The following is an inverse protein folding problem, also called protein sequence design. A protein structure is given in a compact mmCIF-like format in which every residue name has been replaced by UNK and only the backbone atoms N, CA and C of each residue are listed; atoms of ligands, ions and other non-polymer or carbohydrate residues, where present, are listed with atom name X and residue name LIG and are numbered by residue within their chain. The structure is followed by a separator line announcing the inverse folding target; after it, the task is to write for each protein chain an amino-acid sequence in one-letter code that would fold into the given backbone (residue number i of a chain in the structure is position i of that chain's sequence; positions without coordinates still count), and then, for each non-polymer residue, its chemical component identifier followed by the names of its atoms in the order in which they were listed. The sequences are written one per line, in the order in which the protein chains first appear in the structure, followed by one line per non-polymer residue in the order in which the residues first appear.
data_IF_372956451498
#
_entry.id   IF_372956451498
#
_cell.length_a   1.000
_cell.length_b   1.000
_cell.length_c   1.000
_cell.angle_alpha   90.00
_cell.angle_beta   90.00
_cell.angle_gamma   90.00
#
_symmetry.space_group_name_H-M   'P 1'
#
loop_
_entity.id
_entity.type
_entity.pdbx_description
1 polymer ?
#
# COMPACT_ATOMS: atom_id res chain seq x y z
N UNK A 1 42.65 13.16 32.86
CA UNK A 1 42.74 13.08 30.91
C UNK A 1 43.32 11.85 30.51
N UNK A 2 42.65 11.18 29.61
CA UNK A 2 41.51 11.59 28.79
C UNK A 2 41.12 9.70 28.67
N UNK A 3 40.28 8.83 28.82
CA UNK A 3 39.46 8.27 28.33
C UNK A 3 38.17 8.13 28.04
N UNK A 4 37.73 9.33 28.38
CA UNK A 4 36.25 9.93 27.55
C UNK A 4 36.12 10.67 26.86
N UNK A 5 36.86 11.15 25.95
CA UNK A 5 37.24 11.57 24.63
C UNK A 5 36.92 11.01 23.29
N UNK A 6 37.79 9.61 23.58
CA UNK A 6 37.53 8.69 22.60
C UNK A 6 36.72 8.12 22.62
N UNK A 7 35.25 7.90 23.14
CA UNK A 7 34.17 7.73 23.25
C UNK A 7 32.97 8.46 22.10
N UNK A 8 33.18 9.68 22.88
CA UNK A 8 32.05 11.24 22.09
C UNK A 8 33.15 11.16 20.75
N UNK A 9 34.25 10.82 20.47
CA UNK A 9 34.93 10.85 19.10
C UNK A 9 34.26 9.75 18.06
N UNK A 10 34.10 8.73 18.61
CA UNK A 10 33.83 7.28 17.81
C UNK A 10 32.29 7.56 17.29
N UNK A 11 31.15 8.30 18.62
CA UNK A 11 30.00 8.47 18.69
C UNK A 11 29.73 9.86 17.28
N UNK A 12 30.35 10.48 17.25
CA UNK A 12 30.39 11.86 16.65
C UNK A 12 30.58 11.23 14.68
N UNK A 13 31.85 10.73 15.09
CA UNK A 13 32.59 10.01 13.34
C UNK A 13 31.37 9.07 12.78
N UNK A 14 30.25 8.15 13.71
CA UNK A 14 29.75 7.08 13.21
C UNK A 14 28.27 8.03 12.43
N UNK A 15 28.16 8.85 13.12
CA UNK A 15 27.02 9.59 12.86
C UNK A 15 26.94 10.54 11.93
N UNK A 16 28.12 11.56 11.59
CA UNK A 16 28.73 11.86 10.28
C UNK A 16 28.80 10.95 8.81
N UNK A 17 28.93 9.87 9.49
CA UNK A 17 29.28 8.67 8.15
C UNK A 17 28.22 8.32 8.16
N UNK A 18 26.85 7.87 8.80
CA UNK A 18 25.96 7.72 8.53
C UNK A 18 24.45 8.74 8.53
N UNK A 19 24.64 9.82 8.34
CA UNK A 19 23.80 11.04 7.72
C UNK A 19 24.58 11.45 6.30
N UNK A 20 25.72 11.04 6.02
CA UNK A 20 26.38 11.89 4.96
C UNK A 20 26.12 10.12 3.70
N UNK A 21 25.44 8.98 4.52
CA UNK A 21 25.46 7.95 3.66
C UNK A 21 23.67 8.28 3.39
N UNK A 22 22.75 8.52 4.46
CA UNK A 22 21.59 8.57 3.83
C UNK A 22 20.94 10.02 3.30
N UNK A 23 22.23 10.88 3.28
CA UNK A 23 21.66 11.74 1.97
C UNK A 23 22.44 11.37 0.72
N UNK A 24 23.26 10.57 0.44
CA UNK A 24 23.51 9.87 -0.74
C UNK A 24 22.36 8.82 -1.38
N UNK A 25 22.08 7.93 -0.18
CA UNK A 25 21.15 7.02 -0.88
C UNK A 25 19.66 8.29 -1.27
N UNK A 26 19.15 8.94 -0.95
CA UNK A 26 18.09 9.92 -0.96
C UNK A 26 18.48 10.30 -1.92
N UNK A 27 19.62 11.41 -2.68
CA UNK A 27 19.77 11.49 -3.58
C UNK A 27 19.60 10.60 -4.81
N UNK A 28 20.05 9.17 -4.85
CA UNK A 28 19.71 8.04 -5.24
C UNK A 28 18.23 7.81 -5.50
N UNK A 29 17.54 7.64 -4.78
CA UNK A 29 16.19 7.25 -5.19
C UNK A 29 14.94 8.81 -5.66
N UNK A 30 15.55 10.04 -5.42
CA UNK A 30 14.40 10.86 -6.18
C UNK A 30 15.39 11.30 -7.34
N UNK A 31 14.49 11.11 -8.35
CA UNK A 31 14.21 12.24 -9.39
C UNK A 31 13.45 13.16 -8.70
N UNK A 32 13.65 14.29 -9.03
CA UNK A 32 13.19 15.61 -8.08
C UNK A 32 11.70 15.14 -8.17
N UNK A 33 10.96 14.69 -6.99
CA UNK A 33 9.69 14.57 -7.42
C UNK A 33 8.51 15.82 -7.63
N UNK A 34 7.63 15.65 -8.45
CA UNK A 34 7.15 17.34 -8.87
C UNK A 34 5.82 17.60 -8.29
N UNK A 35 5.24 16.71 -7.57
CA UNK A 35 4.66 17.12 -6.07
C UNK A 35 5.65 17.11 -5.43
N UNK A 36 5.33 17.84 -3.86
CA UNK A 36 5.76 17.95 -2.64
C UNK A 36 4.88 17.66 -1.53
N UNK A 37 5.13 16.31 -2.05
CA UNK A 37 4.24 15.41 -0.60
C UNK A 37 5.13 14.58 -0.29
N UNK A 38 5.41 14.46 1.31
CA UNK A 38 6.12 13.27 1.91
C UNK A 38 5.12 12.55 2.80
N UNK A 39 4.93 10.99 2.46
CA UNK A 39 4.30 9.87 2.89
C UNK A 39 5.29 9.31 4.01
N UNK A 40 5.03 9.58 5.36
CA UNK A 40 5.15 8.75 6.52
C UNK A 40 4.60 7.54 6.90
N UNK A 41 4.84 6.74 6.54
CA UNK A 41 4.42 5.13 6.77
C UNK A 41 4.93 4.16 7.94
N UNK A 42 3.97 4.15 8.71
CA UNK A 42 3.97 3.00 9.83
C UNK A 42 3.81 1.43 9.81
N UNK A 43 5.10 1.02 9.44
CA UNK A 43 5.05 -0.50 9.32
C UNK A 43 5.36 -1.55 10.58
N UNK A 44 5.07 -2.56 10.89
CA UNK A 44 5.07 -3.29 11.87
C UNK A 44 5.38 -4.94 11.78
N UNK A 45 4.97 -5.18 10.91
CA UNK A 45 5.34 -6.44 10.21
C UNK A 45 5.46 -6.80 8.97
N UNK A 46 5.87 -8.25 8.62
CA UNK A 46 5.59 -8.91 6.49
C UNK A 46 6.29 -8.00 5.92
N UNK A 47 7.54 -8.33 5.81
CA UNK A 47 8.34 -7.33 5.09
C UNK A 47 8.05 -7.49 3.41
N UNK A 48 6.94 -8.22 2.96
CA UNK A 48 6.88 -8.69 1.42
C UNK A 48 5.30 -7.67 1.34
N UNK A 49 4.66 -7.16 2.32
CA UNK A 49 3.71 -6.85 2.28
C UNK A 49 4.12 -5.23 2.30
N UNK A 50 5.10 -5.05 3.13
CA UNK A 50 5.62 -3.36 3.19
C UNK A 50 5.82 -3.05 1.67
N UNK A 51 7.07 -4.16 0.48
CA UNK A 51 7.63 -4.13 -0.27
C UNK A 51 6.34 -3.45 -1.71
N UNK A 52 5.29 -4.22 -1.25
CA UNK A 52 3.89 -4.35 -2.18
C UNK A 52 2.93 -2.71 -1.66
N UNK A 53 3.18 -2.39 -0.81
CA UNK A 53 3.23 -0.95 -0.43
C UNK A 53 3.66 -0.14 -0.83
N UNK A 54 5.04 0.05 -0.51
CA UNK A 54 6.07 0.84 -1.63
C UNK A 54 5.98 1.11 -3.13
N UNK A 55 5.83 -0.03 -3.43
CA UNK A 55 5.06 -0.24 -4.70
C UNK A 55 3.99 0.70 -5.36
N UNK A 56 2.97 0.38 -4.31
CA UNK A 56 1.53 1.15 -4.81
C UNK A 56 1.55 2.14 -4.59
N UNK A 57 2.11 2.82 -3.47
CA UNK A 57 3.01 4.44 -3.14
C UNK A 57 3.48 4.64 -4.80
N UNK A 58 4.32 4.05 -4.72
CA UNK A 58 5.32 4.82 -6.25
C UNK A 58 4.07 4.37 -7.87
N UNK A 59 3.07 4.04 -6.96
CA UNK A 59 2.40 4.09 -8.66
C UNK A 59 1.54 5.17 -8.83
N UNK A 60 0.76 5.11 -7.59
CA UNK A 60 -0.32 5.72 -7.73
C UNK A 60 -0.46 7.12 -7.13
N UNK A 61 1.37 7.45 -6.44
CA UNK A 61 1.58 8.38 -6.30
C UNK A 61 3.17 9.07 -6.66
N UNK A 62 3.29 8.74 -7.84
CA UNK A 62 5.01 9.05 -8.47
C UNK A 62 5.39 9.94 -8.37
N UNK A 63 4.64 10.73 -8.19
CA UNK A 63 5.83 12.38 -7.80
C UNK A 63 5.71 12.76 -6.39
N UNK A 64 5.57 11.95 -5.49
CA UNK A 64 5.81 12.10 -4.09
C UNK A 64 6.77 11.46 -3.30
N UNK A 65 7.32 11.89 -2.44
CA UNK A 65 8.44 11.13 -1.58
C UNK A 65 7.84 10.38 -0.01
N UNK A 66 8.11 9.40 -0.09
CA UNK A 66 7.73 8.51 1.63
C UNK A 66 9.15 8.18 2.49
N UNK A 67 9.21 8.00 3.44
CA UNK A 67 9.65 7.57 4.75
C UNK A 67 8.82 6.06 5.62
N UNK A 68 9.90 5.94 5.81
CA UNK A 68 9.17 4.56 6.62
C UNK A 68 9.16 4.35 8.13
N UNK A 69 8.44 4.08 9.14
CA UNK A 69 8.80 4.11 10.65
C UNK A 69 8.60 2.89 10.98
N UNK A 70 9.53 2.11 11.14
CA UNK A 70 9.67 0.82 12.13
C UNK A 70 8.76 0.37 13.23
N UNK A 71 7.74 0.60 13.29
CA UNK A 71 6.69 0.41 14.55
C UNK A 71 7.01 -1.24 15.10
N UNK A 72 7.47 -2.24 14.56
CA UNK A 72 7.28 -3.95 14.39
C UNK A 72 8.30 -3.90 15.47
N UNK A 73 8.58 -5.45 15.75
CA UNK A 73 9.51 -6.46 16.90
C UNK A 73 10.82 -6.65 15.99
N UNK A 74 10.75 -6.52 14.77
CA UNK A 74 12.29 -6.92 13.65
C UNK A 74 12.32 -5.96 13.52
N UNK A 75 13.83 -5.78 14.17
CA UNK A 75 14.56 -4.58 13.69
C UNK A 75 14.88 -4.00 12.02
N UNK A 76 15.00 -5.14 11.77
CA UNK A 76 15.72 -5.69 9.87
C UNK A 76 14.27 -5.20 8.86
N UNK A 77 13.42 -4.58 9.81
CA UNK A 77 11.83 -5.08 8.62
C UNK A 77 12.04 -3.92 7.43
N UNK A 78 12.92 -2.86 7.37
CA UNK A 78 12.89 -1.92 6.09
C UNK A 78 14.46 -1.92 5.66
N UNK A 79 15.25 -2.55 6.49
CA UNK A 79 16.74 -2.85 5.52
C UNK A 79 16.55 -2.79 4.33
N UNK A 80 17.37 -2.73 2.91
CA UNK A 80 17.45 -2.53 1.83
C UNK A 80 15.93 -2.59 0.90
N UNK A 81 15.31 -1.57 1.54
CA UNK A 81 13.82 -1.68 1.30
C UNK A 81 13.97 -0.77 -0.49
N UNK A 82 14.86 0.20 -0.26
CA UNK A 82 15.05 1.61 -1.19
C UNK A 82 14.10 2.64 -1.03
N UNK A 83 14.01 2.69 0.26
CA UNK A 83 12.94 3.99 0.67
C UNK A 83 13.89 3.80 2.37
N UNK A 84 13.91 5.28 2.84
CA UNK A 84 14.79 5.52 3.86
C UNK A 84 13.79 5.08 5.11
N UNK A 85 14.20 4.66 6.24
CA UNK A 85 13.41 4.05 7.63
C UNK A 85 14.06 5.22 8.50
N UNK A 86 13.29 5.74 9.19
CA UNK A 86 13.34 6.82 10.64
C UNK A 86 14.37 6.14 11.53
N UNK A 87 15.34 6.75 11.93
CA UNK A 87 16.52 6.26 12.61
C UNK A 87 15.72 5.64 14.39
N UNK A 88 14.87 6.82 14.77
CA UNK A 88 14.29 6.57 15.95
C UNK A 88 12.85 5.37 15.75
N UNK A 89 13.15 4.29 14.93
CA UNK A 89 12.27 3.76 14.70
C UNK A 89 12.44 2.73 16.15
N UNK A 90 10.97 2.16 16.51
CA UNK A 90 11.41 0.84 17.86
C UNK A 90 9.56 0.43 17.13
N UNK A 91 10.12 -1.00 18.69
CA UNK A 91 8.62 -1.17 18.71
C UNK A 91 7.03 -0.58 19.05
N UNK A 92 6.52 -0.11 18.72
CA UNK A 92 4.94 0.40 19.04
C UNK A 92 4.38 -0.43 19.45
N UNK A 93 3.84 0.37 20.86
CA UNK A 93 2.28 -0.65 21.35
C UNK A 93 0.95 -0.16 20.13
N UNK A 94 -0.05 -0.89 20.24
CA UNK A 94 -1.27 -0.65 19.29
C UNK A 94 -1.87 0.05 20.77
N UNK A 95 -2.49 1.26 19.64
CA UNK A 95 -3.44 2.65 20.56
C UNK A 95 -2.15 3.84 20.96
N UNK A 96 -0.88 3.25 20.66
CA UNK A 96 0.54 4.21 21.73
C UNK A 96 1.37 4.53 20.15
N UNK A 97 1.28 5.04 19.35
CA UNK A 97 1.28 5.21 17.67
C UNK A 97 2.09 6.62 17.97
N UNK A 98 1.62 7.80 18.28
CA UNK A 98 1.54 9.04 17.86
C UNK A 98 2.92 9.65 17.39
N UNK A 99 3.38 9.18 18.57
CA UNK A 99 5.17 9.33 18.44
C UNK A 99 5.63 9.20 17.60
N UNK A 100 5.10 8.77 16.85
CA UNK A 100 6.33 8.32 15.28
C UNK A 100 6.07 9.13 14.12
N UNK A 101 4.94 10.32 14.18
CA UNK A 101 4.78 11.24 13.78
C UNK A 101 5.67 12.64 13.97
N UNK A 102 5.62 12.53 15.12
CA UNK A 102 6.49 13.77 15.77
C UNK A 102 8.07 13.48 15.16
N UNK A 103 7.96 12.38 15.61
CA UNK A 103 9.58 11.96 15.54
C UNK A 103 10.04 11.63 14.00
N UNK A 104 8.99 11.23 12.97
CA UNK A 104 9.22 11.75 11.33
C UNK A 104 10.12 12.68 11.19
N UNK A 105 8.02 13.58 11.53
CA UNK A 105 8.64 15.12 11.27
C UNK A 105 10.04 15.67 11.30
N UNK A 106 10.63 15.33 12.90
CA UNK A 106 11.71 15.88 13.20
C UNK A 106 12.80 15.52 12.34
N UNK A 107 12.93 13.84 11.95
CA UNK A 107 14.14 13.34 11.21
C UNK A 107 13.92 14.18 9.56
N UNK A 108 12.71 14.05 9.52
CA UNK A 108 12.63 14.70 7.98
C UNK A 108 13.10 16.07 7.23
N UNK A 109 13.12 16.87 8.54
CA UNK A 109 13.22 18.11 8.40
C UNK A 109 14.89 18.70 8.75
N UNK A 110 14.86 17.35 9.49
CA UNK A 110 16.90 17.29 9.76
C UNK A 110 17.82 16.74 8.63
N UNK A 111 17.02 15.90 8.06
CA UNK A 111 17.22 15.61 6.85
C UNK A 111 17.04 16.58 5.19
N UNK A 112 16.42 17.73 5.72
CA UNK A 112 16.36 18.71 4.75
C UNK A 112 15.44 18.51 3.88
N UNK A 113 14.95 17.19 3.47
CA UNK A 113 13.81 16.88 2.86
C UNK A 113 13.12 17.52 2.05
N UNK A 114 12.66 18.33 0.80
CA UNK A 114 12.01 19.09 0.25
C UNK A 114 10.34 18.58 0.03
N UNK A 115 9.49 18.84 0.80
CA UNK A 115 7.98 18.87 0.91
C UNK A 115 7.67 19.98 1.15
N UNK A 116 5.93 19.88 1.16
CA UNK A 116 5.22 20.81 1.40
C UNK A 116 3.92 20.21 2.22
N UNK A 117 3.64 19.08 2.25
CA UNK A 117 2.90 18.29 3.35
C UNK A 117 3.32 17.01 3.32
N UNK A 118 3.27 16.68 4.36
CA UNK A 118 3.41 15.94 5.45
C UNK A 118 1.61 14.88 5.64
N UNK A 119 2.13 13.54 4.68
CA UNK A 119 1.05 12.72 5.48
C UNK A 119 1.48 11.34 6.07
N UNK A 120 0.80 10.80 7.02
CA UNK A 120 0.11 9.61 7.83
C UNK A 120 -0.35 8.68 7.10
N UNK A 121 0.34 7.49 6.73
CA UNK A 121 -0.46 6.54 6.50
C UNK A 121 0.04 5.02 6.90
N UNK A 122 -0.84 3.91 7.40
CA UNK A 122 -0.86 2.96 7.89
C UNK A 122 -0.68 1.82 7.26
N UNK A 123 0.11 1.09 7.53
CA UNK A 123 0.77 -0.38 7.00
C UNK A 123 -0.46 -1.10 5.97
N UNK A 124 -1.83 -1.20 5.94
CA UNK A 124 -2.82 -2.08 5.68
C UNK A 124 -3.65 -0.89 4.73
N UNK A 125 -3.03 0.75 5.12
CA UNK A 125 -3.62 1.74 3.94
C UNK A 125 -2.93 1.21 2.37
N UNK A 126 -3.93 1.02 1.04
CA UNK A 126 -3.47 1.11 -0.11
C UNK A 126 -3.93 2.57 -1.06
N UNK A 127 -3.30 2.97 -2.20
CA UNK A 127 -3.80 3.13 -3.08
C UNK A 127 -4.65 2.62 -4.38
N UNK A 128 -5.48 2.83 -4.47
CA UNK A 128 -6.37 2.15 -5.66
C UNK A 128 -6.89 2.53 -7.13
N UNK A 129 -6.32 4.39 -7.07
CA UNK A 129 -6.79 5.33 -8.35
C UNK A 129 -5.92 6.23 -8.14
N UNK A 130 -4.98 6.61 -9.55
CA UNK A 130 -4.38 7.80 -9.52
C UNK A 130 -5.46 9.16 -9.35
N UNK A 131 -4.55 10.09 -8.92
CA UNK A 131 -4.72 11.45 -8.54
C UNK A 131 -4.94 12.02 -7.15
N UNK A 132 -4.29 10.96 -6.53
CA UNK A 132 -4.21 11.35 -5.03
C UNK A 132 -3.78 12.44 -4.95
N UNK A 133 -2.01 12.80 -5.54
CA UNK A 133 -1.48 14.36 -5.30
C UNK A 133 -2.29 15.66 -5.59
N UNK A 134 -2.67 15.58 -6.63
CA UNK A 134 -3.68 16.25 -7.25
C UNK A 134 -4.50 16.69 -6.24
N UNK A 135 -5.41 16.20 -5.92
CA UNK A 135 -6.74 16.29 -4.98
C UNK A 135 -5.93 16.65 -3.31
N UNK A 136 -4.79 16.37 -3.00
CA UNK A 136 -4.12 16.98 -2.10
C UNK A 136 -3.70 18.00 -2.48
N UNK A 137 -3.02 18.69 -3.27
CA UNK A 137 -2.43 19.77 -3.67
C UNK A 137 -3.75 21.03 -3.95
N UNK A 138 -4.61 21.06 -4.62
CA UNK A 138 -5.89 21.41 -4.45
C UNK A 138 -6.31 21.87 -3.59
N UNK A 139 -7.04 20.91 -2.96
CA UNK A 139 -7.58 21.17 -1.34
C UNK A 139 -6.65 21.98 -0.16
N UNK A 140 -5.50 21.50 0.06
CA UNK A 140 -4.58 22.23 0.55
C UNK A 140 -4.16 23.64 0.28
N UNK A 141 -4.59 24.35 -0.82
CA UNK A 141 -4.46 25.29 -1.06
C UNK A 141 -4.67 26.71 0.27
N UNK A 142 -6.08 26.48 0.46
CA UNK A 142 -6.98 26.82 1.61
C UNK A 142 -6.24 26.67 3.18
N UNK A 143 -5.81 25.67 3.58
CA UNK A 143 -5.66 25.15 4.37
C UNK A 143 -4.23 24.69 4.80
N UNK A 144 -3.95 24.21 5.92
CA UNK A 144 -2.54 23.77 7.18
C UNK A 144 -2.81 22.54 7.17
N UNK A 145 -4.20 21.98 7.45
CA UNK A 145 -4.05 20.39 7.90
C UNK A 145 -5.90 20.13 7.46
N UNK A 146 -5.62 19.10 6.70
CA UNK A 146 -6.72 18.44 6.63
C UNK A 146 -7.03 17.07 7.05
N UNK A 147 -8.09 16.58 7.64
CA UNK A 147 -7.91 15.06 7.90
C UNK A 147 -9.32 14.54 7.65
N UNK A 148 -9.34 13.21 7.71
CA UNK A 148 -10.91 12.11 7.49
C UNK A 148 -11.35 12.69 8.82
N UNK A 149 -12.66 12.75 9.18
CA UNK A 149 -13.47 12.67 10.09
C UNK A 149 -13.58 14.07 10.82
N UNK A 150 -12.61 15.14 10.66
CA UNK A 150 -12.60 16.09 11.44
C UNK A 150 -13.90 16.88 12.20
N UNK A 151 -14.17 16.53 13.03
CA UNK A 151 -15.13 16.92 13.87
C UNK A 151 -15.29 17.39 15.46
N UNK A 152 -15.74 18.08 16.01
CA UNK A 152 -16.27 17.96 17.55
C UNK A 152 -16.71 16.62 17.76
N UNK A 153 -16.11 15.83 18.53
CA UNK A 153 -17.15 14.23 18.44
C UNK A 153 -17.83 14.24 19.65
N UNK A 154 -18.58 13.26 20.06
CA UNK A 154 -19.80 13.07 21.00
C UNK A 154 -19.40 12.80 22.14
N UNK A 155 -19.99 12.60 23.05
CA UNK A 155 -19.72 12.34 24.25
C UNK A 155 -19.14 11.19 24.80
N UNK A 156 -19.63 10.39 24.01
CA UNK A 156 -19.74 8.68 24.04
C UNK A 156 -18.60 8.54 23.05
N UNK A 157 -17.49 8.95 22.32
CA UNK A 157 -16.40 8.73 21.43
C UNK A 157 -15.55 7.55 22.23
N UNK A 158 -14.92 6.93 21.95
CA UNK A 158 -13.96 5.93 22.65
C UNK A 158 -12.57 6.82 23.10
N UNK A 159 -12.09 7.59 22.05
CA UNK A 159 -10.63 8.43 21.88
C UNK A 159 -11.30 9.43 22.72
N UNK A 160 -12.16 9.92 23.04
CA UNK A 160 -12.58 10.86 24.12
C UNK A 160 -12.55 10.71 25.13
N UNK A 161 -13.11 9.63 25.62
CA UNK A 161 -13.34 8.84 26.83
C UNK A 161 -11.71 8.22 27.24
N UNK A 162 -10.93 7.65 26.30
CA UNK A 162 -9.59 7.55 26.61
C UNK A 162 -8.62 9.02 27.14
N UNK A 163 -8.62 10.11 26.25
CA UNK A 163 -8.24 11.45 26.62
C UNK A 163 -8.96 11.74 28.12
N UNK A 164 -9.83 11.17 28.55
CA UNK A 164 -9.87 12.06 29.80
C UNK A 164 -9.74 11.15 31.09
N UNK A 165 -8.26 10.03 30.91
CA UNK A 165 -7.85 9.83 31.67
C UNK A 165 -6.63 10.65 31.95
N UNK A 166 -5.83 11.11 31.12
CA UNK A 166 -4.66 11.96 30.98
C UNK A 166 -5.59 13.28 30.65
N UNK A 167 -6.34 14.23 31.12
CA UNK A 167 -6.37 15.36 30.83
C UNK A 167 -6.36 16.11 31.26
N UNK A 168 -5.29 16.10 32.30
CA UNK A 168 -4.57 17.57 32.66
C UNK A 168 -2.94 17.43 32.19
N UNK A 169 -2.63 16.66 31.11
CA UNK A 169 -1.64 16.88 30.67
C UNK A 169 -1.83 17.15 29.17
N UNK A 170 -3.11 16.94 28.77
CA UNK A 170 -3.78 17.35 27.66
C UNK A 170 -4.14 19.38 27.19
N UNK A 171 -4.39 19.53 28.68
CA UNK A 171 -5.21 20.95 28.98
C UNK A 171 -3.70 21.73 29.16
N UNK A 172 -2.40 21.20 29.76
CA UNK A 172 -0.96 22.07 28.94
C UNK A 172 -0.81 22.27 28.07
N UNK A 173 -1.39 21.70 27.02
CA UNK A 173 -0.59 21.51 25.65
C UNK A 173 -1.33 22.69 24.98
N UNK A 174 -2.92 22.25 24.70
CA UNK A 174 -3.94 23.21 24.06
C UNK A 174 -5.01 23.71 25.17
N UNK A 175 -5.49 24.67 25.08
CA UNK A 175 -6.60 25.46 26.17
C UNK A 175 -7.64 25.04 25.17
N UNK A 176 -8.30 24.16 25.22
CA UNK A 176 -9.43 23.72 23.93
C UNK A 176 -10.50 23.14 24.64
N UNK A 177 -12.13 23.84 24.86
CA UNK A 177 -13.11 23.07 24.76
C UNK A 177 -14.11 23.51 24.12
N UNK A 178 -14.73 22.45 23.15
CA UNK A 178 -14.53 21.15 22.94
C UNK A 178 -13.29 21.02 22.14
N UNK A 179 -12.70 19.86 22.83
CA UNK A 179 -11.58 19.06 21.72
C UNK A 179 -12.06 18.61 20.26
N UNK A 180 -11.27 18.94 19.23
CA UNK A 180 -11.31 18.33 17.93
C UNK A 180 -10.94 17.01 17.77
N UNK A 181 -11.58 15.93 17.37
CA UNK A 181 -11.11 14.52 16.78
C UNK A 181 -11.13 14.53 14.67
N UNK A 182 -10.39 13.38 15.25
CA UNK A 182 -10.05 12.91 13.76
C UNK A 182 -10.07 11.73 13.76
N UNK A 183 -9.78 11.09 12.31
CA UNK A 183 -9.82 9.48 12.19
C UNK A 183 -8.02 9.62 11.71
N UNK A 184 -7.61 8.50 12.30
CA UNK A 184 -5.89 8.48 12.33
C UNK A 184 -5.42 8.84 10.84
N UNK A 185 -5.67 7.74 9.97
CA UNK A 185 -4.86 7.91 8.79
C UNK A 185 -4.71 8.73 7.61
N UNK A 186 -4.09 8.76 6.96
CA UNK A 186 -4.73 10.19 6.10
C UNK A 186 -5.01 11.98 6.57
N UNK A 187 -3.93 11.92 7.63
CA UNK A 187 -3.78 13.07 8.29
C UNK A 187 -2.67 13.99 7.61
N UNK A 188 -3.34 15.06 6.83
CA UNK A 188 -2.30 15.90 6.18
C UNK A 188 -1.89 17.42 6.38
N UNK A 189 -0.99 17.88 6.81
CA UNK A 189 -0.07 18.54 7.47
C UNK A 189 0.83 19.66 6.44
N UNK A 190 0.57 20.84 6.16
CA UNK A 190 1.37 21.98 5.57
C UNK A 190 2.42 22.00 6.30
N UNK A 191 3.96 21.62 5.36
CA UNK A 191 5.27 22.21 6.04
C UNK A 191 5.14 23.15 6.92
N UNK A 192 4.50 24.29 6.96
CA UNK A 192 4.46 25.69 7.75
C UNK A 192 3.99 24.95 9.21
N UNK A 193 2.93 24.22 9.41
CA UNK A 193 2.66 23.49 10.48
C UNK A 193 3.54 22.55 11.67
N UNK A 194 3.78 21.80 10.87
CA UNK A 194 5.26 20.94 11.05
C UNK A 194 6.16 21.44 11.38
N UNK A 195 7.05 22.44 10.72
CA UNK A 195 7.56 23.05 11.48
C UNK A 195 7.37 24.15 13.09
N UNK A 196 6.25 24.62 12.70
CA UNK A 196 5.59 25.42 14.18
C UNK A 196 5.36 24.10 15.34
N UNK A 197 5.70 22.96 14.87
CA UNK A 197 5.14 21.97 15.95
C UNK A 197 6.79 21.64 16.64
N UNK A 198 7.59 21.46 15.71
CA UNK A 198 9.23 21.10 15.95
C UNK A 198 9.30 22.53 16.27
N UNK A 199 9.10 23.74 16.48
CA UNK A 199 10.18 24.96 17.63
C UNK A 199 10.37 24.36 18.54
N UNK A 200 11.75 24.67 18.79
CA UNK A 200 12.12 23.89 19.78
C UNK A 200 12.00 24.45 21.39
N UNK A 201 11.14 25.47 21.54
CA UNK A 201 10.77 25.64 23.05
C UNK A 201 9.25 24.80 23.25
N UNK A 202 8.89 24.09 22.61
CA UNK A 202 7.43 23.59 22.31
C UNK A 202 8.20 21.82 22.03
N UNK A 203 8.69 21.39 21.41
CA UNK A 203 8.65 20.17 20.91
C UNK A 203 8.77 19.04 21.84
N UNK A 204 10.53 19.62 22.90
CA UNK A 204 10.22 18.29 23.78
C UNK A 204 8.90 18.57 24.86
N UNK A 205 8.49 19.39 24.86
CA UNK A 205 7.25 19.21 26.05
C UNK A 205 6.09 18.37 25.33
N UNK A 206 5.80 18.46 23.70
CA UNK A 206 5.52 17.51 22.90
C UNK A 206 5.29 15.86 23.14
N UNK A 207 7.14 15.83 22.81
CA UNK A 207 7.81 14.92 23.14
C UNK A 207 7.54 14.18 24.59
N UNK A 208 7.51 14.65 25.10
CA UNK A 208 7.46 13.57 26.76
C UNK A 208 6.01 13.23 26.70
N UNK A 209 5.26 14.52 26.21
CA UNK A 209 3.83 14.05 26.45
C UNK A 209 2.91 12.73 25.66
N UNK A 210 3.84 12.76 24.14
CA UNK A 210 3.62 11.18 23.48
C UNK A 210 4.36 10.57 23.96
N UNK A 211 5.16 9.87 24.66
CA UNK A 211 5.62 9.23 25.67
C UNK A 211 5.64 8.66 26.84
N UNK A 212 4.51 9.49 27.90
CA UNK A 212 4.65 8.74 28.38
C UNK A 212 2.46 9.09 28.74
N UNK A 213 1.77 9.24 27.85
CA UNK A 213 0.81 9.12 27.75
C UNK A 213 0.23 8.05 28.11
N UNK A 214 -0.73 7.62 28.78
CA UNK A 214 -1.73 6.70 28.97
C UNK A 214 -3.32 6.71 27.97
N UNK A 215 -3.07 7.74 27.26
CA UNK A 215 -4.22 8.13 26.76
C UNK A 215 -4.57 6.95 25.03
N UNK A 216 -5.01 6.25 25.01
CA UNK A 216 -5.30 5.10 23.86
C UNK A 216 -5.60 6.14 22.61
N UNK A 217 -4.76 6.22 22.01
CA UNK A 217 -5.43 6.89 20.14
C UNK A 217 -5.28 8.13 20.36
N UNK A 218 -4.74 8.59 20.95
CA UNK A 218 -3.97 10.30 20.91
C UNK A 218 -3.64 10.86 19.83
N UNK A 219 -3.45 9.61 18.53
CA UNK A 219 -3.15 10.24 17.33
C UNK A 219 -4.51 10.81 16.43
N UNK A 220 -5.69 10.50 17.24
CA UNK A 220 -6.98 10.98 16.66
C UNK A 220 -7.40 12.49 17.58
N UNK A 221 -6.55 13.15 18.32
CA UNK A 221 -6.69 14.27 18.61
C UNK A 221 -5.30 15.05 19.11
N UNK A 222 -4.31 14.66 19.17
CA UNK A 222 -3.01 15.48 19.34
C UNK A 222 -2.94 16.66 17.94
N UNK A 223 -2.42 15.95 17.14
CA UNK A 223 -1.78 17.24 16.05
C UNK A 223 -3.50 17.93 15.59
N UNK A 224 -4.76 17.71 15.50
CA UNK A 224 -5.60 18.34 15.12
C UNK A 224 -6.00 19.50 16.19
N UNK A 225 -5.64 19.11 17.54
CA UNK A 225 -5.67 20.29 18.65
C UNK A 225 -4.19 21.26 18.78
N UNK A 226 -3.12 20.39 18.57
CA UNK A 226 -2.12 21.55 18.64
C UNK A 226 -2.50 22.50 17.33
N UNK A 227 -2.87 21.56 15.64
CA UNK A 227 -2.86 23.01 15.04
C UNK A 227 -3.73 23.75 14.87
N UNK A 228 -5.11 23.55 15.92
CA UNK A 228 -6.02 24.61 15.94
C UNK A 228 -5.54 25.54 17.29
N UNK A 229 -4.85 25.22 17.91
CA UNK A 229 -4.11 26.17 19.35
C UNK A 229 -3.21 26.89 18.86
N UNK A 230 -2.40 26.61 17.36
CA UNK A 230 -1.19 27.44 16.95
C UNK A 230 -2.20 28.26 15.70
N UNK A 231 -3.24 27.94 15.54
CA UNK A 231 -4.02 29.47 15.04
C UNK A 231 -4.33 28.74 13.15
N UNK A 232 -3.42 27.51 12.97
CA UNK A 232 -3.63 27.48 12.01
C UNK A 232 -5.10 26.62 11.03
N UNK A 233 -5.16 26.74 9.74
CA UNK A 233 -6.74 26.98 8.96
C UNK A 233 -6.37 25.08 8.95
N UNK A 234 -7.74 24.60 9.43
CA UNK A 234 -8.30 23.17 8.85
C UNK A 234 -9.51 22.61 8.42
N UNK A 235 -9.01 21.87 8.30
CA UNK A 235 -10.62 20.91 7.29
C UNK A 235 -10.58 19.63 6.72
N UNK A 236 -12.02 19.62 6.52
CA UNK A 236 -12.13 18.09 6.26
C UNK A 236 -11.74 17.77 4.98
N UNK A 237 -11.54 15.91 4.55
CA UNK A 237 -11.37 15.91 3.71
C UNK A 237 -12.34 16.21 2.34
N UNK A 238 -12.75 16.30 1.23
CA UNK A 238 -13.81 17.05 0.34
C UNK A 238 -14.98 15.92 -0.34
N UNK A 239 -14.33 14.78 0.41
CA UNK A 239 -15.48 13.92 0.01
C UNK A 239 -16.12 13.11 0.62
N UNK A 240 -17.44 12.81 0.84
CA UNK A 240 -17.74 12.17 1.86
C UNK A 240 -17.81 10.52 1.65
N UNK A 241 -17.44 9.97 0.58
CA UNK A 241 -17.06 8.61 0.04
C UNK A 241 -15.59 8.29 0.60
N UNK A 242 -14.53 9.46 1.19
CA UNK A 242 -13.12 9.56 1.93
C UNK A 242 -13.91 8.92 2.99
N UNK A 243 -14.33 9.24 3.73
CA UNK A 243 -15.01 8.90 5.10
C UNK A 243 -15.40 7.73 5.31
N UNK A 244 -15.71 7.04 4.16
CA UNK A 244 -16.47 5.63 3.63
C UNK A 244 -14.91 4.71 3.84
N UNK A 245 -14.19 4.71 2.98
CA UNK A 245 -12.92 4.81 2.53
C UNK A 245 -11.48 4.35 3.34
N UNK A 246 -11.66 5.46 4.15
CA UNK A 246 -10.55 5.78 5.52
C UNK A 246 -11.24 5.29 6.75
N UNK A 247 -11.53 4.16 7.57
CA UNK A 247 -12.50 3.50 7.90
C UNK A 247 -11.50 2.85 9.16
N UNK A 248 -11.72 2.70 10.25
CA UNK A 248 -11.11 1.82 11.09
C UNK A 248 -12.04 -0.01 11.01
N UNK A 249 -12.95 0.06 10.65
CA UNK A 249 -13.19 -1.35 10.11
C UNK A 249 -14.75 -1.24 9.49
N UNK A 250 -15.29 -2.56 8.82
CA UNK A 250 -14.58 -3.36 8.59
C UNK A 250 -13.45 -3.52 7.73
N UNK A 251 -12.51 -4.40 7.23
CA UNK A 251 -11.54 -4.51 5.78
C UNK A 251 -12.47 -4.23 4.63
N UNK A 252 -11.91 -4.19 3.95
CA UNK A 252 -12.75 -3.93 2.36
C UNK A 252 -12.37 -5.34 1.78
N UNK A 253 -13.67 -5.99 1.16
CA UNK A 253 -13.96 -6.82 0.03
C UNK A 253 -13.56 -6.36 -1.12
N UNK A 254 -13.85 -7.91 -2.03
CA UNK A 254 -13.26 -7.78 -3.51
C UNK A 254 -14.78 -6.17 -3.93
N UNK A 255 -15.81 -7.11 -4.20
CA UNK A 255 -16.93 -6.46 -4.09
C UNK A 255 -16.77 -4.39 -4.15
N UNK A 256 -16.40 -4.24 -2.67
CA UNK A 256 -16.55 -3.27 -1.92
C UNK A 256 -15.61 -1.91 -2.85
N UNK A 257 -14.61 -3.20 -3.05
CA UNK A 257 -13.16 -2.19 -3.50
C UNK A 257 -13.65 -2.23 -5.51
N UNK A 258 -14.53 -3.01 -6.12
CA UNK A 258 -14.64 -2.81 -7.27
C UNK A 258 -16.00 -1.54 -7.41
N UNK A 259 -16.54 -1.71 -6.45
CA UNK A 259 -17.96 -0.82 -6.43
C UNK A 259 -17.50 0.53 -5.91
N UNK A 260 -16.08 0.81 -5.22
CA UNK A 260 -15.44 2.11 -5.19
C UNK A 260 -14.66 2.75 -6.36
N UNK A 261 -14.08 1.63 -7.35
CA UNK A 261 -13.28 1.79 -8.80
C UNK A 261 -14.27 2.44 -9.70
N UNK A 262 -15.57 1.53 -9.50
CA UNK A 262 -16.26 1.82 -10.50
C UNK A 262 -17.69 3.49 -10.07
N UNK A 263 -17.05 3.98 -8.87
CA UNK A 263 -17.57 4.97 -8.62
C UNK A 263 -16.85 6.37 -9.29
N UNK A 264 -17.19 7.58 -8.99
CA UNK A 264 -16.62 8.51 -9.70
C UNK A 264 -15.64 9.32 -8.58
N UNK A 265 -15.89 9.53 -7.27
CA UNK A 265 -15.61 11.03 -6.61
C UNK A 265 -15.23 9.98 -5.46
N UNK A 266 -13.81 10.08 -5.40
CA UNK A 266 -12.92 9.69 -4.15
C UNK A 266 -11.53 10.06 -4.68
N UNK A 267 -10.89 10.13 -3.46
CA UNK A 267 -9.40 10.46 -3.03
C UNK A 267 -8.63 9.30 -3.92
N UNK A 268 -8.81 8.64 -3.62
CA UNK A 268 -7.97 7.13 -3.96
C UNK A 268 -7.48 6.73 -2.93
N UNK A 269 -7.30 6.63 -1.98
CA UNK A 269 -6.61 6.14 -0.41
C UNK A 269 -7.48 5.37 0.36
N UNK A 270 -7.05 4.03 0.18
CA UNK A 270 -8.49 2.76 0.59
C UNK A 270 -7.72 2.60 2.06
N UNK A 271 -8.59 2.43 3.16
CA UNK A 271 -8.39 1.81 4.34
C UNK A 271 -9.01 1.11 5.47
N UNK A 272 -8.87 0.16 5.80
CA UNK A 272 -8.20 -0.56 6.10
C UNK A 272 -8.41 -1.68 4.81
N UNK A 273 -7.14 -2.72 4.33
CA UNK A 273 -6.93 -3.60 3.57
C UNK A 273 -6.44 -4.75 4.02
N UNK A 274 -6.88 -5.96 4.06
CA UNK A 274 -6.38 -7.32 5.00
C UNK A 274 -4.36 -6.99 4.81
N UNK A 275 -3.94 -7.02 5.60
CA UNK A 275 -2.81 -7.31 5.62
C UNK A 275 -2.58 -9.32 4.99
N UNK A 276 -3.07 -10.08 4.77
CA UNK A 276 -3.10 -10.76 3.83
C UNK A 276 -2.39 -10.90 2.60
N UNK A 277 -1.32 -11.84 2.06
CA UNK A 277 -0.73 -11.94 1.10
C UNK A 277 -2.23 -12.59 0.20
N UNK A 278 -3.06 -13.22 0.25
CA UNK A 278 -3.83 -14.28 -0.56
C UNK A 278 -5.49 -13.09 -0.32
N UNK A 279 -5.31 -12.37 -0.17
CA UNK A 279 -6.64 -11.35 0.04
C UNK A 279 -7.09 -10.71 -1.20
N UNK A 280 -8.27 -10.96 -1.69
CA UNK A 280 -8.36 -10.98 -3.30
C UNK A 280 -8.57 -8.94 -3.48
N UNK A 281 -8.95 -8.25 -2.29
CA UNK A 281 -8.72 -6.62 -2.83
C UNK A 281 -7.50 -6.22 -2.62
N UNK A 282 -6.59 -7.05 -2.04
CA UNK A 282 -5.12 -6.55 -2.33
C UNK A 282 -4.76 -7.11 -3.83
N UNK A 283 -5.21 -8.29 -3.72
CA UNK A 283 -4.38 -8.97 -5.50
C UNK A 283 -5.25 -8.13 -6.27
N UNK A 284 -6.78 -7.47 -6.76
CA UNK A 284 -7.23 -6.94 -7.38
C UNK A 284 -5.73 -5.24 -7.49
N UNK A 285 -6.27 -4.67 -6.32
CA UNK A 285 -4.82 -3.46 -6.40
C UNK A 285 -3.69 -3.91 -6.84
N UNK A 286 -2.90 -4.54 -6.63
CA UNK A 286 -1.84 -5.15 -7.07
C UNK A 286 -1.82 -5.37 -8.77
N UNK A 287 -3.30 -6.14 -9.39
CA UNK A 287 -3.09 -5.89 -10.65
C UNK A 287 -3.33 -4.84 -11.05
N UNK A 288 -3.86 -4.23 -11.12
CA UNK A 288 -4.22 -2.47 -11.44
C UNK A 288 -2.32 -1.97 -12.04
N UNK A 289 -2.33 -2.28 -10.70
CA UNK A 289 -0.53 -1.82 -10.56
C UNK A 289 0.58 -2.68 -11.51
N UNK A 290 0.21 -3.27 -12.38
CA UNK A 290 0.23 -4.47 -13.18
C UNK A 290 1.40 -4.01 -13.50
N UNK A 291 1.61 -3.44 -14.37
CA UNK A 291 2.53 -2.84 -15.82
C UNK A 291 3.52 -1.93 -15.43
N UNK A 292 3.54 -1.41 -13.99
CA UNK A 292 4.86 -1.02 -13.06
C UNK A 292 5.24 -1.69 -12.30
N UNK A 293 4.36 -2.89 -11.97
CA UNK A 293 4.97 -3.52 -11.18
C UNK A 293 6.04 -4.72 -12.16
N UNK A 294 5.49 -4.82 -13.31
CA UNK A 294 6.55 -5.92 -14.53
C UNK A 294 7.55 -5.21 -14.32
N UNK A 295 8.21 -3.76 -14.14
CA UNK A 295 9.36 -3.70 -14.61
C UNK A 295 10.10 -3.65 -13.32
N UNK A 296 9.50 -4.09 -12.30
CA UNK A 296 10.46 -4.28 -10.76
C UNK A 296 11.10 -5.56 -11.20
N UNK A 297 10.13 -6.52 -11.76
CA UNK A 297 10.33 -8.18 -12.28
C UNK A 297 11.25 -8.21 -13.67
N UNK A 298 11.65 -6.84 -14.13
CA UNK A 298 12.82 -6.75 -15.11
C UNK A 298 14.25 -7.14 -14.58
N UNK A 299 14.52 -6.41 -13.51
CA UNK A 299 15.79 -6.82 -12.78
C UNK A 299 15.56 -8.28 -12.36
N UNK A 300 14.60 -9.36 -12.29
CA UNK A 300 14.66 -10.26 -11.87
C UNK A 300 14.83 -10.79 -12.93
N UNK A 301 16.35 -12.07 -13.17
CA UNK A 301 16.63 -12.84 -13.93
C UNK A 301 16.50 -13.97 -14.40
N UNK A 302 14.72 -13.32 -15.24
CA UNK A 302 14.01 -14.72 -15.32
C UNK A 302 14.56 -15.47 -17.21
N UNK A 303 14.54 -16.72 -17.20
CA UNK A 303 15.32 -17.44 -18.53
C UNK A 303 14.69 -16.17 -19.87
N UNK A 304 14.07 -16.40 -20.07
CA UNK A 304 13.25 -15.56 -21.08
C UNK A 304 13.27 -14.14 -21.33
N UNK A 305 13.59 -13.55 -20.31
CA UNK A 305 13.74 -11.77 -20.23
C UNK A 305 14.99 -10.95 -21.20
N UNK A 306 15.94 -11.74 -21.05
CA UNK A 306 16.91 -10.95 -22.19
C UNK A 306 16.62 -11.20 -23.58
N UNK A 307 15.30 -11.57 -23.88
CA UNK A 307 15.07 -11.85 -25.57
C UNK A 307 13.69 -11.05 -25.95
N UNK A 308 13.46 -9.82 -26.42
CA UNK A 308 12.43 -9.02 -27.50
C UNK A 308 11.58 -9.19 -26.27
N UNK A 309 11.02 -8.04 -25.76
CA UNK A 309 9.78 -7.91 -24.45
C UNK A 309 7.92 -7.70 -25.74
N UNK A 310 8.74 -7.27 -26.81
CA UNK A 310 7.13 -7.81 -27.70
C UNK A 310 6.91 -8.97 -27.79
N UNK A 311 7.76 -9.96 -27.75
CA UNK A 311 7.75 -11.29 -28.30
C UNK A 311 7.02 -11.54 -26.40
N UNK A 312 7.37 -11.58 -25.52
CA UNK A 312 7.11 -11.88 -24.56
C UNK A 312 6.32 -11.37 -23.28
N UNK A 313 5.16 -11.65 -22.54
CA UNK A 313 4.50 -11.32 -21.32
C UNK A 313 3.90 -12.10 -20.18
N UNK A 314 5.02 -12.14 -19.43
CA UNK A 314 4.60 -12.37 -18.19
C UNK A 314 3.71 -12.33 -17.19
N UNK A 315 2.77 -13.12 -16.53
CA UNK A 315 1.66 -13.06 -15.31
C UNK A 315 2.40 -12.94 -14.20
N UNK A 316 2.02 -12.04 -13.19
CA UNK A 316 2.52 -12.04 -11.99
C UNK A 316 2.87 -13.54 -11.52
N UNK A 317 3.98 -13.41 -10.99
CA UNK A 317 4.26 -14.51 -10.48
C UNK A 317 3.66 -14.87 -9.06
N UNK A 318 2.62 -16.28 -8.74
CA UNK A 318 2.10 -16.83 -7.80
C UNK A 318 3.25 -17.70 -7.02
N UNK A 319 3.04 -17.80 -4.99
CA UNK A 319 3.65 -18.91 -4.58
C UNK A 319 2.53 -20.05 -4.52
N UNK A 320 3.12 -21.11 -5.49
CA UNK A 320 1.95 -22.29 -5.36
C UNK A 320 1.72 -22.75 -4.10
N UNK A 321 1.11 -23.67 -3.79
CA UNK A 321 0.86 -24.58 -2.26
C UNK A 321 2.15 -25.89 -2.18
N UNK A 322 2.86 -25.95 -3.14
CA UNK A 322 3.93 -26.78 -3.61
C UNK A 322 5.19 -25.99 -3.26
N UNK A 323 5.29 -24.54 -3.02
CA UNK A 323 6.20 -23.55 -2.32
C UNK A 323 6.84 -23.12 -3.37
N UNK A 324 7.08 -23.35 -4.89
CA UNK A 324 7.32 -22.85 -5.76
C UNK A 324 7.25 -21.19 -6.11
N UNK A 325 8.14 -20.73 -6.91
CA UNK A 325 7.26 -19.22 -7.40
C UNK A 325 6.94 -20.21 -8.91
N UNK A 326 5.75 -19.77 -9.55
CA UNK A 326 5.17 -19.94 -10.90
C UNK A 326 4.33 -18.80 -11.40
N UNK A 327 4.71 -18.74 -12.96
CA UNK A 327 4.14 -17.95 -13.73
C UNK A 327 3.42 -18.17 -14.74
N UNK A 328 2.85 -17.92 -15.57
CA UNK A 328 2.56 -17.74 -16.98
C UNK A 328 3.06 -17.27 -17.86
N UNK A 329 4.14 -17.28 -19.29
CA UNK A 329 4.22 -16.66 -20.25
C UNK A 329 3.80 -17.07 -21.17
N UNK A 330 3.40 -15.48 -21.57
CA UNK A 330 2.86 -15.86 -23.86
C UNK A 330 4.26 -15.26 -24.10
N UNK A 331 4.41 -16.35 -24.78
CA UNK A 331 5.43 -16.48 -26.20
C UNK A 331 4.83 -16.24 -27.34
N UNK A 332 5.03 -15.23 -28.07
CA UNK A 332 3.79 -14.80 -29.00
C UNK A 332 2.80 -15.19 -28.84
N UNK A 333 2.14 -15.99 -30.09
CA UNK A 333 0.90 -16.01 -29.90
C UNK A 333 0.60 -17.82 -28.49
N UNK A 334 1.32 -18.06 -27.67
CA UNK A 334 1.21 -19.15 -27.40
C UNK A 334 1.48 -19.10 -25.69
N UNK A 335 0.72 -19.84 -24.73
CA UNK A 335 1.19 -19.93 -22.90
C UNK A 335 2.02 -20.87 -22.98
N UNK A 336 2.62 -20.99 -22.33
CA UNK A 336 3.79 -21.57 -21.45
C UNK A 336 3.57 -20.97 -19.81
N UNK A 337 3.75 -22.43 -18.87
CA UNK A 337 4.30 -22.71 -17.77
C UNK A 337 5.30 -22.55 -17.11
N UNK A 338 6.00 -21.98 -16.49
CA UNK A 338 7.19 -21.48 -15.78
C UNK A 338 7.35 -21.80 -14.08
N UNK A 339 8.22 -22.21 -13.83
CA UNK A 339 8.67 -22.55 -12.09
C UNK A 339 10.04 -22.61 -11.52
N UNK A 340 9.93 -21.64 -10.86
CA UNK A 340 11.27 -21.66 -9.83
C UNK A 340 11.65 -22.69 -9.21
N UNK A 341 12.25 -23.48 -8.76
CA UNK A 341 11.90 -24.85 -7.75
C UNK A 341 12.79 -23.76 -6.38
N UNK A 342 12.43 -24.22 -5.59
CA UNK A 342 12.33 -23.53 -4.07
C UNK A 342 13.90 -23.85 -3.82
N UNK A 343 14.31 -25.01 -3.98
CA UNK A 343 15.72 -25.58 -3.44
C UNK A 343 16.68 -25.14 -4.30
N UNK A 344 16.70 -25.64 -5.45
CA UNK A 344 17.82 -25.05 -6.42
C UNK A 344 17.92 -23.67 -7.10
N UNK A 345 16.61 -23.18 -7.08
CA UNK A 345 16.63 -21.66 -7.71
C UNK A 345 16.43 -21.79 -9.07
N UNK A 346 16.75 -22.78 -9.55
CA UNK A 346 16.58 -22.97 -10.84
C UNK A 346 15.08 -22.66 -11.70
N UNK A 347 15.00 -22.11 -12.59
CA UNK A 347 13.92 -21.68 -13.18
C UNK A 347 13.47 -23.74 -14.30
N UNK A 348 12.38 -23.68 -14.47
CA UNK A 348 11.88 -24.85 -15.16
C UNK A 348 10.79 -24.84 -15.99
N UNK A 349 10.39 -25.10 -17.32
CA UNK A 349 9.75 -24.80 -18.42
C UNK A 349 8.98 -26.30 -18.46
N UNK A 350 7.78 -25.93 -18.50
CA UNK A 350 6.61 -27.55 -19.03
C UNK A 350 5.78 -27.09 -20.22
N UNK A 351 4.96 -27.54 -20.40
CA UNK A 351 4.56 -27.86 -21.67
C UNK A 351 3.80 -26.28 -22.31
N UNK A 352 3.81 -26.21 -23.68
CA UNK A 352 3.04 -25.23 -24.10
C UNK A 352 1.65 -25.88 -24.10
N UNK A 353 0.83 -24.96 -23.56
CA UNK A 353 -0.81 -25.33 -23.30
C UNK A 353 -1.69 -24.80 -23.50
N UNK A 354 -1.25 -23.49 -24.93
CA UNK A 354 -2.31 -23.10 -25.51
C UNK A 354 -1.83 -22.05 -26.58
N UNK A 355 -2.36 -22.10 -27.52
CA UNK A 355 -2.01 -21.25 -28.74
C UNK A 355 -3.40 -20.36 -29.32
N UNK A 356 -2.83 -19.26 -29.80
CA UNK A 356 -4.10 -18.24 -30.48
C UNK A 356 -4.19 -17.10 -29.45
N UNK A 357 -3.73 -17.17 -28.48
CA UNK A 357 -3.61 -16.06 -27.33
C UNK A 357 -2.71 -14.57 -27.90
N UNK A 358 -3.50 -13.60 -27.29
CA UNK A 358 -2.54 -11.94 -27.26
C UNK A 358 -2.75 -11.61 -25.93
N UNK A 359 -1.84 -10.49 -25.44
CA UNK A 359 -1.75 -10.10 -24.26
C UNK A 359 -1.28 -10.65 -23.30
N UNK A 360 -1.30 -9.95 -21.98
CA UNK A 360 -0.59 -10.56 -20.44
C UNK A 360 -1.65 -11.64 -20.19
N UNK A 361 -1.51 -13.04 -19.92
CA UNK A 361 -1.72 -14.04 -19.26
C UNK A 361 -2.36 -13.14 -17.39
N UNK A 362 -3.23 -13.76 -16.75
CA UNK A 362 -3.73 -13.60 -15.76
C UNK A 362 -3.28 -14.95 -15.32
N UNK A 363 -2.67 -15.36 -13.67
CA UNK A 363 -2.65 -16.58 -13.52
C UNK A 363 -3.19 -16.77 -12.14
N UNK A 364 -3.35 -17.61 -11.38
CA UNK A 364 -4.29 -17.86 -10.01
C UNK A 364 -3.66 -19.60 -9.78
N UNK A 365 -3.54 -19.87 -8.54
CA UNK A 365 -3.49 -21.02 -7.74
C UNK A 365 -4.78 -21.34 -7.36
N UNK A 366 -5.91 -22.20 -7.06
CA UNK A 366 -6.98 -22.40 -6.35
C UNK A 366 -6.95 -22.88 -5.08
N UNK A 367 -7.38 -23.13 -4.24
CA UNK A 367 -7.74 -23.93 -2.46
C UNK A 367 -7.15 -25.10 -2.81
N UNK A 368 -7.80 -25.63 -4.11
CA UNK A 368 -7.04 -27.03 -4.24
C UNK A 368 -5.95 -27.50 -4.32
N UNK A 369 -5.16 -26.29 -4.99
CA UNK A 369 -3.86 -26.17 -5.45
C UNK A 369 -4.04 -27.08 -6.98
N UNK A 370 -4.92 -26.55 -7.53
CA UNK A 370 -4.97 -26.73 -9.21
C UNK A 370 -4.44 -25.31 -9.60
N UNK A 371 -3.85 -25.37 -10.95
CA UNK A 371 -3.81 -24.08 -11.34
C UNK A 371 -4.67 -23.56 -12.46
N UNK A 372 -5.10 -21.65 -12.81
CA UNK A 372 -5.68 -21.62 -13.54
C UNK A 372 -5.20 -20.13 -13.98
N UNK A 373 -5.72 -19.72 -15.78
CA UNK A 373 -5.06 -19.15 -16.20
C UNK A 373 -6.34 -18.63 -17.57
N UNK A 374 -6.27 -16.90 -17.41
CA UNK A 374 -7.38 -16.77 -18.33
C UNK A 374 -6.50 -15.64 -18.96
N UNK A 375 -6.98 -15.73 -20.62
CA UNK A 375 -5.73 -14.73 -21.37
C UNK A 375 -6.87 -14.29 -22.57
N UNK A 376 -6.58 -12.84 -23.21
CA UNK A 376 -7.15 -12.66 -24.38
C UNK A 376 -7.10 -13.27 -25.69
N UNK A 377 -7.77 -14.04 -26.69
CA UNK A 377 -7.81 -14.71 -27.70
C UNK A 377 -7.50 -13.96 -29.01
N UNK A 378 -6.57 -13.93 -30.05
CA UNK A 378 -6.47 -13.29 -31.21
C UNK A 378 -7.75 -13.34 -32.03
N UNK A 379 -8.52 -14.27 -31.75
CA UNK A 379 -9.96 -14.43 -32.11
C UNK A 379 -11.05 -13.90 -31.80
N UNK A 380 -10.19 -13.21 -30.71
CA UNK A 380 -11.62 -12.17 -29.75
C UNK A 380 -12.20 -13.12 -28.11
N UNK A 381 -12.82 -12.43 -27.52
CA UNK A 381 -13.09 -12.35 -26.41
C UNK A 381 -11.83 -13.26 -25.32
N UNK A 382 -12.17 -13.73 -24.29
CA UNK A 382 -11.32 -14.30 -23.52
C UNK A 382 -11.14 -15.77 -23.08
N UNK A 383 -10.09 -16.46 -23.31
CA UNK A 383 -10.30 -18.25 -22.89
C UNK A 383 -9.87 -18.01 -22.04
N UNK A 384 -9.89 -19.27 -21.03
CA UNK A 384 -9.94 -20.39 -19.64
C UNK A 384 -9.08 -21.15 -19.72
N UNK A 385 -8.13 -21.30 -19.13
CA UNK A 385 -7.44 -22.80 -18.97
C UNK A 385 -7.34 -23.03 -17.43
N UNK A 386 -7.23 -24.29 -16.94
CA UNK A 386 -6.95 -24.76 -15.87
C UNK A 386 -6.29 -26.39 -15.94
N UNK A 387 -5.03 -26.44 -15.03
CA UNK A 387 -4.46 -27.70 -14.99
C UNK A 387 -4.56 -28.50 -13.41
N UNK A 388 -4.87 -29.27 -13.70
CA UNK A 388 -5.21 -30.51 -12.63
C UNK A 388 -3.38 -30.77 -12.14
N UNK A 389 -3.34 -30.64 -10.59
CA UNK A 389 -1.86 -30.64 -9.86
C UNK A 389 -1.65 -31.93 -9.27
N UNK A 390 -3.11 -32.86 -9.18
CA UNK A 390 -2.95 -34.06 -8.63
C UNK A 390 -2.96 -35.14 -10.07
N UNK A 391 -3.38 -35.01 -10.74
CA UNK A 391 -3.52 -35.71 -11.81
C UNK A 391 -2.29 -36.37 -12.65
N UNK A 392 -1.61 -37.24 -12.63
CA UNK A 392 -0.65 -38.12 -13.39
C UNK A 392 -0.50 -37.18 -14.84
N UNK A 393 0.69 -36.87 -14.46
CA UNK A 393 1.36 -35.93 -16.13
C UNK A 393 0.80 -34.03 -16.23
N UNK A 394 0.15 -34.37 -14.58
CA UNK A 394 -0.24 -32.43 -14.97
C UNK A 394 -1.01 -31.64 -16.27
N UNK A 395 -1.87 -32.68 -16.66
CA UNK A 395 -2.80 -32.01 -17.22
C UNK A 395 -3.32 -30.25 -17.43
N UNK A 396 -3.09 -29.88 -18.34
CA UNK A 396 -3.94 -28.69 -18.65
C UNK A 396 -5.32 -28.97 -20.02
N UNK A 397 -5.80 -28.61 -19.14
CA UNK A 397 -7.13 -28.05 -20.19
C UNK A 397 -7.42 -26.66 -20.58
N UNK A 398 -8.64 -26.81 -21.89
CA UNK A 398 -9.08 -25.75 -22.18
C UNK A 398 -8.59 -25.58 -23.67
N UNK A 399 -9.03 -23.85 -24.22
CA UNK A 399 -9.09 -23.02 -23.69
C UNK A 399 -11.31 -23.23 -23.55
N UNK A 400 -11.89 -23.18 -22.35
CA UNK A 400 -13.49 -22.20 -22.55
C UNK A 400 -13.20 -21.41 -22.40
N UNK A 401 -14.18 -20.55 -23.26
CA UNK A 401 -13.95 -19.22 -23.78
C UNK A 401 -15.09 -18.61 -22.36
N UNK A 402 -14.82 -17.70 -21.82
CA UNK A 402 -15.49 -17.06 -20.72
C UNK A 402 -16.68 -16.39 -21.07
N UNK A 403 -16.19 -14.95 -22.08
CA UNK A 403 -16.68 -14.15 -23.14
C UNK A 403 -16.37 -13.72 -24.40
N UNK A 404 -17.41 -13.31 -25.50
CA UNK A 404 -16.63 -12.58 -26.56
C UNK A 404 -16.60 -11.58 -26.33
N UNK A 405 -16.98 -10.44 -25.63
CA UNK A 405 -16.92 -9.25 -25.43
C UNK A 405 -15.07 -8.72 -25.34
N UNK A 406 -14.81 -7.36 -25.88
CA UNK A 406 -13.91 -6.87 -26.03
C UNK A 406 -13.20 -6.31 -24.45
N UNK A 407 -12.98 -6.47 -23.71
CA UNK A 407 -12.88 -6.66 -22.21
C UNK A 407 -11.52 -6.80 -21.64
N UNK A 408 -10.92 -6.22 -21.10
CA UNK A 408 -9.35 -6.44 -20.68
C UNK A 408 -9.55 -7.09 -19.42
N UNK A 409 -8.95 -8.47 -19.66
CA UNK A 409 -9.07 -9.43 -17.99
C UNK A 409 -7.81 -8.63 -17.00
N UNK A 410 -8.42 -8.65 -15.66
CA UNK A 410 -7.23 -7.74 -14.61
C UNK A 410 -7.45 -8.99 -13.18
N UNK A 411 -8.63 -9.57 -12.77
CA UNK A 411 -8.07 -10.63 -11.94
C UNK A 411 -8.90 -12.10 -12.43
N UNK A 412 -7.96 -13.09 -11.94
CA UNK A 412 -8.50 -14.29 -11.76
C UNK A 412 -8.38 -14.89 -10.43
N UNK A 413 -9.46 -15.17 -9.87
CA UNK A 413 -9.77 -15.58 -8.30
C UNK A 413 -10.52 -16.04 -8.02
N UNK A 414 -10.38 -17.09 -6.42
CA UNK A 414 -11.57 -17.90 -6.66
C UNK A 414 -12.16 -17.40 -4.81
N UNK A 415 -13.95 -17.56 -4.94
CA UNK A 415 -14.30 -16.48 -4.18
C UNK A 415 -14.47 -17.83 -2.74
N UNK A 416 -15.35 -17.72 -1.51
CA UNK A 416 -14.86 -18.06 -0.70
C UNK A 416 -15.75 -19.60 -0.75
N UNK A 417 -16.94 -19.67 -1.60
CA UNK A 417 -17.89 -21.10 -2.03
C UNK A 417 -17.37 -21.75 -2.78
N UNK A 418 -16.07 -21.08 -3.88
CA UNK A 418 -15.30 -22.35 -4.34
C UNK A 418 -15.88 -21.81 -5.73
N UNK A 419 -16.36 -20.94 -6.13
CA UNK A 419 -16.39 -20.76 -7.20
C UNK A 419 -15.15 -19.57 -8.08
N UNK A 420 -15.04 -19.82 -9.14
CA UNK A 420 -14.18 -19.43 -9.82
C UNK A 420 -14.49 -18.24 -10.28
N UNK A 421 -14.13 -16.75 -10.60
CA UNK A 421 -13.92 -15.28 -10.56
C UNK A 421 -13.39 -14.49 -11.64
N UNK A 422 -13.12 -14.04 -12.60
CA UNK A 422 -12.81 -13.24 -13.39
C UNK A 422 -13.51 -11.57 -12.97
N UNK A 423 -12.53 -10.96 -13.11
CA UNK A 423 -12.39 -9.38 -12.98
C UNK A 423 -12.19 -8.63 -14.36
N UNK A 424 -12.69 -8.39 -15.06
CA UNK A 424 -12.58 -7.24 -16.16
C UNK A 424 -12.85 -5.87 -16.38
N UNK A 425 -11.91 -5.17 -17.04
CA UNK A 425 -12.35 -3.44 -17.54
C UNK A 425 -12.91 -3.79 -18.53
N UNK A 426 -14.06 -2.88 -18.76
CA UNK A 426 -14.88 -2.93 -20.13
C UNK A 426 -14.94 -1.12 -19.66
N UNK A 427 -14.03 -0.23 -20.60
CA UNK A 427 -13.85 1.08 -20.61
C UNK A 427 -13.50 1.58 -19.13
N UNK A 428 -14.46 2.38 -18.34
CA UNK A 428 -14.00 3.03 -17.27
C UNK A 428 -14.70 2.24 -15.89
N UNK A 429 -14.61 1.12 -16.32
CA UNK A 429 -15.90 -0.02 -14.96
C UNK A 429 -15.09 -1.29 -15.07
N UNK A 430 -14.73 -1.58 -14.07
CA UNK A 430 -14.47 -3.06 -13.47
C UNK A 430 -15.90 -3.80 -13.20
N UNK A 431 -15.88 -5.49 -14.42
CA UNK A 431 -17.31 -6.16 -14.44
C UNK A 431 -16.53 -7.28 -14.01
N UNK A 432 -17.89 -8.85 -13.78
CA UNK A 432 -17.21 -9.60 -13.14
C UNK A 432 -17.95 -10.80 -14.48
N UNK A 433 -17.12 -12.31 -14.06
CA UNK A 433 -17.62 -13.33 -14.67
C UNK A 433 -17.63 -13.87 -13.93
N UNK A 434 -18.38 -15.00 -13.26
CA UNK A 434 -18.38 -16.20 -12.30
C UNK A 434 -18.59 -17.64 -13.55
N UNK A 435 -17.79 -18.06 -12.98
CA UNK A 435 -17.70 -19.63 -13.27
C UNK A 435 -19.05 -20.42 -12.40
N UNK A 436 -20.02 -21.12 -12.90
CA UNK A 436 -21.14 -21.77 -12.46
C UNK A 436 -20.37 -23.03 -11.67
N UNK A 437 -21.80 -23.47 -10.79
CA UNK A 437 -21.51 -25.41 -10.64
C UNK A 437 -21.65 -26.10 -11.81
N UNK A 438 -21.91 -25.45 -12.66
CA UNK A 438 -22.07 -26.44 -13.91
C UNK A 438 -20.88 -25.87 -15.23
N UNK A 439 -20.43 -25.07 -14.27
CA UNK A 439 -18.82 -24.80 -15.58
C UNK A 439 -19.25 -23.82 -16.46
N UNK A 440 -20.40 -22.80 -16.43
CA UNK A 440 -20.91 -22.08 -17.41
C UNK A 440 -20.21 -20.87 -16.75
N UNK A 441 -19.38 -19.75 -17.36
CA UNK A 441 -18.98 -18.04 -16.81
C UNK A 441 -20.41 -17.38 -17.63
N UNK A 442 -20.84 -16.92 -16.34
CA UNK A 442 -22.12 -15.84 -16.67
C UNK A 442 -21.61 -14.35 -16.01
N UNK A 443 -21.87 -13.46 -16.89
CA UNK A 443 -21.49 -12.04 -16.15
C UNK A 443 -22.34 -11.32 -14.90
N UNK A 444 -21.91 -11.07 -14.34
CA UNK A 444 -22.65 -10.87 -13.06
C UNK A 444 -22.35 -9.33 -12.40
N UNK A 445 -23.41 -8.62 -12.11
CA UNK A 445 -23.60 -7.08 -11.70
C UNK A 445 -23.03 -7.03 -10.71
N UNK A 446 -23.11 -7.81 -9.41
CA UNK A 446 -22.72 -7.70 -8.18
C UNK A 446 -22.46 -8.80 -7.47
N UNK A 447 -21.42 -8.89 -6.90
CA UNK A 447 -20.68 -10.41 -6.10
C UNK A 447 -21.61 -10.61 -4.91
N UNK A 448 -22.53 -11.78 -5.09
CA UNK A 448 -23.88 -11.65 -4.33
C UNK A 448 -23.33 -13.00 -2.94
#
# INVERSE_FOLDING_TARGET
MNENDSKVNSLQNGNVTREQTLKKEYKYFTKKPKSKICFAILVHNNRELIKELINNVRFFCPNSTFVLFNGGGDPSLCDDLGVPACPSSRKLKYGYTTIYFLETMEWIEELGIDYEYFINIDSDALFIKDGYENIISEQMRDADYMAVRLRIPGHNWFIGKQLRKDIDRWKELFRLDPYYGVFNVGQVMKRSLVKAILEPSKKEKYKNALLETISFGSDEIFFVNIAHELGFKMKKYPYVSDTDLIRYRPHFKLDEIIDCLNSKKFSGLCHPIHRLKNDQSRRLIKQLAYKCMIEQYRDEIYPWYEKDESNFAPSLPIRSKFGNKELIVRSGNTLTHYWENRVTKRWNRTITFAEGVKDIPIFHGNRSGNFEAACKLERGGIGFWWRENEKRGYPWHGPILITQEDVEPILLDQLEDGRTILVCQSGDKLTYWACSVEGEWIKEPHLS
#
